data_IF_653694870903
#
_entry.id   IF_653694870903
#
_cell.length_a   1.000
_cell.length_b   1.000
_cell.length_c   1.000
_cell.angle_alpha   90.00
_cell.angle_beta   90.00
_cell.angle_gamma   90.00
#
_symmetry.space_group_name_H-M   'P 1'
#
loop_
_entity.id
_entity.type
_entity.pdbx_description
1 polymer ?
#
# COMPACT_ATOMS: atom_id res chain seq x y z
N UNK A 1 -11.06 -3.56 -11.14
CA UNK A 1 -10.49 -3.76 -9.71
C UNK A 1 -10.30 -2.34 -8.94
N UNK A 2 -9.67 -1.28 -9.90
CA UNK A 2 -9.59 -0.02 -9.26
C UNK A 2 -10.57 1.05 -9.26
N UNK A 3 -11.18 1.11 -8.47
CA UNK A 3 -12.23 2.60 -8.21
C UNK A 3 -11.76 3.87 -9.09
N UNK A 4 -12.15 4.39 -9.77
CA UNK A 4 -11.95 5.35 -10.64
C UNK A 4 -11.81 6.77 -9.67
N UNK A 5 -12.73 6.49 -8.63
CA UNK A 5 -12.74 7.94 -7.98
C UNK A 5 -11.84 8.29 -6.83
N UNK A 6 -11.13 7.19 -6.66
CA UNK A 6 -9.38 6.95 -5.84
C UNK A 6 -8.66 7.42 -6.36
N UNK A 7 -8.77 7.58 -7.94
CA UNK A 7 -7.06 7.88 -8.91
C UNK A 7 -6.31 9.67 -8.36
N UNK A 8 -7.37 10.56 -7.79
CA UNK A 8 -6.88 11.71 -7.53
C UNK A 8 -6.71 11.67 -6.43
N UNK A 9 -6.78 11.01 -5.23
CA UNK A 9 -6.88 10.56 -3.85
C UNK A 9 -5.48 9.94 -3.59
N UNK A 10 -5.31 9.01 -4.34
CA UNK A 10 -4.10 8.37 -4.59
C UNK A 10 -2.90 9.23 -5.37
N UNK A 11 -2.70 9.98 -5.72
CA UNK A 11 -1.94 11.07 -6.86
C UNK A 11 -1.14 12.00 -5.44
N UNK A 12 -2.58 12.62 -5.24
CA UNK A 12 -2.74 13.65 -3.99
C UNK A 12 -1.43 12.58 -2.46
N UNK A 13 -1.79 11.73 -2.37
CA UNK A 13 -1.48 11.10 -1.57
C UNK A 13 0.37 10.84 -1.45
N UNK A 14 0.75 10.34 -3.02
CA UNK A 14 1.95 10.46 -3.49
C UNK A 14 2.95 11.38 -3.34
N UNK A 15 2.17 12.32 -3.41
CA UNK A 15 2.84 14.07 -3.49
C UNK A 15 3.20 14.11 -1.76
N UNK A 16 2.42 13.91 -1.08
CA UNK A 16 2.28 14.04 0.36
C UNK A 16 3.07 12.47 1.14
N UNK A 17 4.17 12.00 0.20
CA UNK A 17 4.42 11.13 1.13
C UNK A 17 5.30 11.57 2.53
N UNK A 18 5.33 10.41 4.03
CA UNK A 18 6.20 10.99 4.93
C UNK A 18 7.52 10.63 4.35
N UNK A 19 8.22 11.34 5.12
CA UNK A 19 10.06 10.75 5.09
C UNK A 19 10.27 9.01 4.97
N UNK A 20 9.41 8.30 6.03
CA UNK A 20 9.81 7.24 5.76
C UNK A 20 9.17 6.39 4.48
N UNK A 21 7.67 6.48 4.35
CA UNK A 21 7.32 6.06 3.18
C UNK A 21 8.43 6.34 2.04
N UNK A 22 9.22 7.88 1.74
CA UNK A 22 10.19 8.20 0.74
C UNK A 22 11.34 7.19 0.79
N UNK A 23 11.84 6.73 2.06
CA UNK A 23 13.28 5.98 2.26
C UNK A 23 12.36 4.58 1.71
N UNK A 24 11.17 4.05 1.82
CA UNK A 24 10.76 2.69 1.77
C UNK A 24 10.63 2.31 0.27
N UNK A 25 10.00 3.82 -0.81
CA UNK A 25 10.20 3.79 -1.81
C UNK A 25 10.95 3.72 -3.02
N UNK A 26 12.57 4.19 -2.36
CA UNK A 26 13.56 4.64 -3.14
C UNK A 26 13.69 2.77 -3.36
N UNK A 27 13.81 2.58 -2.19
CA UNK A 27 14.15 1.19 -1.97
C UNK A 27 13.79 -0.12 -2.88
N UNK A 28 12.16 0.56 -3.45
CA UNK A 28 11.47 -0.47 -4.05
C UNK A 28 11.03 0.28 -5.51
N UNK A 29 11.19 1.07 -5.72
CA UNK A 29 10.65 1.69 -7.12
C UNK A 29 11.98 1.33 -8.64
N UNK A 30 11.49 1.23 -9.54
CA UNK A 30 12.45 1.34 -10.54
C UNK A 30 12.62 -0.35 -10.57
N UNK A 31 12.21 -1.65 -9.92
CA UNK A 31 12.62 -3.00 -9.38
C UNK A 31 14.12 -3.27 -9.06
N UNK A 32 14.18 -2.32 -8.16
CA UNK A 32 15.73 -2.05 -7.38
C UNK A 32 15.26 -3.41 -6.25
N UNK A 33 14.01 -3.83 -5.65
CA UNK A 33 14.09 -5.02 -4.64
C UNK A 33 13.64 -6.41 -5.78
N UNK A 34 14.77 -7.01 -5.86
CA UNK A 34 14.42 -8.53 -6.47
C UNK A 34 13.99 -8.19 -7.45
N UNK A 35 14.01 -7.34 -8.58
CA UNK A 35 13.72 -7.08 -9.48
C UNK A 35 12.06 -7.21 -9.77
N UNK A 36 11.54 -6.90 -8.55
CA UNK A 36 9.62 -6.86 -8.34
C UNK A 36 9.57 -5.36 -8.86
N UNK A 37 8.16 -5.50 -9.56
CA UNK A 37 7.29 -3.79 -9.71
C UNK A 37 6.63 -3.52 -8.37
N UNK A 38 6.91 -2.93 -7.54
CA UNK A 38 6.25 -1.94 -6.92
C UNK A 38 5.95 -0.90 -7.34
N UNK A 39 4.22 -0.37 -6.59
CA UNK A 39 3.31 0.64 -7.08
C UNK A 39 3.20 1.21 -5.51
N UNK A 40 3.55 2.73 -5.86
CA UNK A 40 2.71 3.55 -4.24
C UNK A 40 1.35 3.89 -4.27
N UNK A 41 0.79 4.51 -3.06
CA UNK A 41 -0.63 4.48 -2.74
C UNK A 41 -1.42 4.37 -4.45
N UNK A 42 -1.73 2.87 -4.30
CA UNK A 42 -2.49 2.36 -5.50
C UNK A 42 -3.65 1.92 -4.87
N UNK A 43 -4.71 2.57 -6.02
CA UNK A 43 -6.41 1.98 -5.07
C UNK A 43 -6.53 0.51 -5.84
N UNK A 44 -6.98 -0.10 -4.69
CA UNK A 44 -7.47 -1.81 -5.08
C UNK A 44 -8.96 -1.65 -4.55
N UNK A 45 -9.85 -1.44 -5.45
CA UNK A 45 -11.38 -1.29 -4.76
C UNK A 45 -11.23 0.34 -4.38
N UNK A 46 -12.21 -0.16 -3.15
CA UNK A 46 -12.80 1.21 -2.53
C UNK A 46 -11.38 1.43 -1.12
N UNK A 47 -10.36 0.71 -1.25
CA UNK A 47 -8.75 0.88 -1.13
C UNK A 47 -7.98 1.34 -1.30
N UNK A 48 -7.31 2.11 -0.64
CA UNK A 48 -5.38 2.60 -1.69
C UNK A 48 -4.49 1.72 -0.30
N UNK A 49 -3.78 1.08 -0.87
CA UNK A 49 -2.29 0.69 -0.40
C UNK A 49 -1.28 1.12 -0.82
N UNK A 50 -0.39 1.33 0.65
CA UNK A 50 0.61 1.95 0.55
C UNK A 50 1.61 1.71 -0.25
N UNK A 51 2.25 0.22 -0.69
CA UNK A 51 2.92 0.00 -1.79
C UNK A 51 2.17 -1.89 -1.81
N UNK A 52 2.77 -1.61 -3.35
CA UNK A 52 1.98 -3.27 -3.84
C UNK A 52 2.64 -3.61 -4.84
N UNK A 53 2.88 -4.89 -4.85
CA UNK A 53 3.70 -5.62 -5.54
C UNK A 53 1.97 -7.05 -6.67
N UNK A 54 1.63 -6.38 -7.61
CA UNK A 54 0.79 -7.01 -7.98
C UNK A 54 1.02 -8.62 -8.58
N UNK A 55 2.27 -9.04 -9.74
CA UNK A 55 2.66 -9.87 -9.50
C UNK A 55 2.94 -10.75 -8.50
N UNK A 56 2.82 -10.30 -7.44
CA UNK A 56 3.19 -11.33 -5.99
C UNK A 56 1.87 -11.06 -5.01
N UNK A 57 1.17 -10.43 -5.50
CA UNK A 57 -0.15 -10.38 -4.66
C UNK A 57 0.32 -9.54 -3.05
N UNK A 58 1.64 -9.23 -3.06
CA UNK A 58 1.66 -8.23 -1.78
C UNK A 58 1.52 -7.07 -1.48
N UNK A 59 1.44 -6.56 -0.45
CA UNK A 59 0.96 -5.01 -0.12
C UNK A 59 1.62 -5.10 1.02
N UNK A 60 2.83 -3.77 1.27
CA UNK A 60 3.11 -3.64 2.65
C UNK A 60 2.93 -2.22 2.48
N UNK A 61 2.42 -2.20 4.92
CA UNK A 61 2.12 -0.90 4.84
C UNK A 61 2.95 -0.93 5.79
N UNK A 62 3.36 0.65 5.76
CA UNK A 62 4.22 1.21 6.76
C UNK A 62 3.64 2.11 7.89
N UNK A 63 3.26 1.43 9.26
CA UNK A 63 2.58 1.70 10.04
C UNK A 63 3.73 2.96 10.95
N UNK A 64 3.13 4.03 11.38
CA UNK A 64 3.06 5.15 12.01
C UNK A 64 2.82 4.48 13.25
N UNK A 65 3.76 4.98 14.62
CA UNK A 65 3.54 4.96 15.93
C UNK A 65 2.12 4.98 16.48
N UNK A 66 0.95 5.51 15.97
CA UNK A 66 -0.20 6.42 16.05
C UNK A 66 -1.22 4.94 15.61
N UNK A 67 -0.81 3.85 14.89
CA UNK A 67 -2.09 3.29 14.19
C UNK A 67 -2.61 2.23 15.37
N UNK A 68 -3.79 2.59 15.17
CA UNK A 68 -4.84 1.82 15.84
C UNK A 68 -5.83 0.84 15.24
N UNK A 69 -5.69 -0.52 15.43
CA UNK A 69 -6.42 -1.73 14.74
C UNK A 69 -7.72 -1.19 14.97
N UNK A 70 -8.56 -0.79 13.98
CA UNK A 70 -9.67 -0.81 14.58
C UNK A 70 -10.86 -1.34 13.64
N UNK A 71 -11.96 -1.59 13.75
CA UNK A 71 -13.20 -2.55 13.36
C UNK A 71 -12.74 -2.23 11.09
N UNK A 72 -12.49 -0.71 11.27
CA UNK A 72 -12.46 -0.70 10.00
C UNK A 72 -11.21 -1.18 9.05
N UNK A 73 -10.42 -1.22 9.56
CA UNK A 73 -8.55 -2.05 9.59
C UNK A 73 -8.96 -3.46 8.88
N UNK A 74 -9.74 -4.48 10.29
CA UNK A 74 -9.88 -5.15 10.25
C UNK A 74 -10.96 -5.95 9.04
N UNK A 75 -11.66 -5.30 8.19
CA UNK A 75 -12.90 -5.48 7.33
C UNK A 75 -12.20 -5.30 6.12
N UNK A 76 -11.16 -4.08 5.81
CA UNK A 76 -10.24 -3.48 4.87
C UNK A 76 -9.19 -4.78 4.24
N UNK A 77 -8.49 -5.40 5.62
CA UNK A 77 -7.80 -6.79 5.91
C UNK A 77 -8.28 -7.50 5.21
N UNK A 78 -9.23 -8.05 5.69
CA UNK A 78 -9.91 -9.23 5.76
C UNK A 78 -10.50 -9.01 4.02
N UNK A 79 -10.70 -8.41 3.55
CA UNK A 79 -11.60 -7.94 2.24
C UNK A 79 -10.33 -7.89 1.33
N UNK A 80 -9.33 -7.32 1.24
CA UNK A 80 -8.03 -7.86 0.41
C UNK A 80 -7.59 -9.24 0.57
N UNK A 81 -7.06 -9.40 1.48
CA UNK A 81 -7.03 -11.28 1.70
C UNK A 81 -8.08 -11.96 0.67
N UNK A 82 -9.27 -11.57 1.07
CA UNK A 82 -10.13 -12.49 0.11
C UNK A 82 -9.90 -12.34 -1.25
N UNK A 83 -8.98 -11.42 -1.81
CA UNK A 83 -8.83 -11.23 -2.88
C UNK A 83 -7.34 -11.79 -3.28
N UNK A 84 -6.83 -12.29 -2.58
CA UNK A 84 -5.53 -13.45 -2.84
C UNK A 84 -4.57 -12.16 -2.08
N UNK A 85 -4.24 -11.09 -1.57
CA UNK A 85 -3.32 -10.05 -1.49
C UNK A 85 -2.65 -10.47 -0.10
N UNK A 86 -1.51 -10.75 0.38
CA UNK A 86 -0.89 -10.74 1.80
C UNK A 86 -0.60 -9.68 2.03
N UNK A 87 -0.58 -8.97 3.67
CA UNK A 87 -0.51 -7.74 3.98
C UNK A 87 0.64 -7.74 4.90
N UNK A 88 1.62 -7.16 4.69
CA UNK A 88 3.06 -7.06 5.70
C UNK A 88 2.53 -5.74 6.01
N UNK A 89 2.89 -5.84 7.21
CA UNK A 89 3.22 -4.45 7.92
C UNK A 89 4.55 -3.73 8.64
N UNK A 90 4.95 -2.91 8.57
CA UNK A 90 6.58 -2.55 8.76
C UNK A 90 6.23 -1.31 9.91
N UNK A 91 6.22 -1.79 11.09
CA UNK A 91 6.45 -0.48 11.93
C UNK A 91 7.95 0.16 11.65
N UNK A 92 7.31 1.36 11.83
CA UNK A 92 8.25 2.85 11.53
C UNK A 92 8.27 3.66 12.83
#
# INVERSE_FOLDING_TARGET
MQNKTLIPIARKLRKQQTPEESKLWQLLRSRRFQNFKFRRQFPIDNYVADFVCLSKRLIIELDGGQHNQNSDDIIRNEYLQKQGFRILRIWA
#
